data_IF_580359697988
#
_entry.id   IF_580359697988
#
_cell.length_a   1.000
_cell.length_b   1.000
_cell.length_c   1.000
_cell.angle_alpha   90.00
_cell.angle_beta   90.00
_cell.angle_gamma   90.00
#
_symmetry.space_group_name_H-M   'P 1'
#
loop_
_entity.id
_entity.type
_entity.pdbx_description
1 polymer ?
#
# COMPACT_ATOMS: atom_id res chain seq x y z
N UNK A 1 -12.16 25.56 35.62
CA UNK A 1 -12.74 23.85 34.44
C UNK A 1 -11.65 23.62 33.71
N UNK A 2 -10.52 22.36 33.78
CA UNK A 2 -9.46 21.77 33.81
C UNK A 2 -9.95 21.65 32.50
N UNK A 3 -9.36 21.97 31.16
CA UNK A 3 -9.70 21.17 29.72
C UNK A 3 -8.24 19.95 29.79
N UNK A 4 -8.72 19.14 30.81
CA UNK A 4 -8.01 17.72 30.93
C UNK A 4 -8.59 16.59 30.27
N UNK A 5 -7.63 15.83 29.69
CA UNK A 5 -7.79 14.70 29.39
C UNK A 5 -9.54 14.40 28.12
N UNK A 6 -9.51 14.42 27.04
CA UNK A 6 -9.75 13.44 26.08
C UNK A 6 -8.74 12.91 25.05
N UNK A 7 -7.43 12.84 25.31
CA UNK A 7 -6.37 12.50 24.37
C UNK A 7 -6.77 10.98 23.97
N UNK A 8 -7.81 10.81 23.86
CA UNK A 8 -7.81 8.93 23.67
C UNK A 8 -7.25 8.50 22.19
N UNK A 9 -6.38 7.62 22.54
CA UNK A 9 -5.46 7.07 21.48
C UNK A 9 -5.75 7.05 20.49
N UNK A 10 -6.16 8.02 19.46
CA UNK A 10 -6.57 7.39 17.57
C UNK A 10 -6.12 6.54 17.54
N UNK A 11 -6.58 4.83 17.44
CA UNK A 11 -6.32 3.96 16.85
C UNK A 11 -5.94 4.32 15.29
N UNK A 12 -4.97 3.46 15.24
CA UNK A 12 -4.23 4.00 13.54
C UNK A 12 -5.68 3.48 12.70
N UNK A 13 -5.98 3.99 11.32
CA UNK A 13 -6.91 3.72 10.37
C UNK A 13 -6.39 2.31 9.93
N UNK A 14 -7.51 1.87 9.40
CA UNK A 14 -6.55 0.23 8.81
C UNK A 14 -5.43 0.30 7.69
N UNK A 15 -5.87 1.28 6.70
CA UNK A 15 -4.62 1.43 5.74
C UNK A 15 -3.42 1.96 6.43
N UNK A 16 -3.53 2.88 7.48
CA UNK A 16 -2.27 2.84 8.17
C UNK A 16 -1.61 2.01 9.03
N UNK A 17 -2.16 1.40 9.87
CA UNK A 17 -2.11 0.09 10.39
C UNK A 17 -1.13 -1.18 9.01
N UNK A 18 -1.79 -1.57 8.40
CA UNK A 18 -1.63 -1.93 7.63
C UNK A 18 -0.50 -2.09 7.06
N UNK A 19 -0.17 -0.68 6.65
CA UNK A 19 0.58 0.23 5.47
C UNK A 19 2.12 -0.03 6.35
N UNK A 20 1.85 0.01 8.03
CA UNK A 20 3.33 0.14 8.55
C UNK A 20 3.74 -1.71 8.92
N UNK A 21 2.56 -2.30 9.03
CA UNK A 21 2.92 -3.96 8.62
C UNK A 21 4.16 -3.87 7.31
N UNK A 22 3.58 -3.90 6.41
CA UNK A 22 4.32 -3.80 4.99
C UNK A 22 5.44 -3.02 5.02
N UNK A 23 6.07 -1.46 6.07
CA UNK A 23 7.49 -1.79 6.36
C UNK A 23 7.91 -2.53 7.43
N UNK A 24 7.52 -2.77 8.18
CA UNK A 24 8.01 -3.28 9.00
C UNK A 24 8.54 -5.10 8.22
N UNK A 25 7.64 -5.50 7.14
CA UNK A 25 7.64 -6.70 6.62
C UNK A 25 8.96 -6.63 5.87
N UNK A 26 8.77 -4.87 5.03
CA UNK A 26 10.32 -5.11 4.19
C UNK A 26 11.77 -4.60 5.06
N UNK A 27 11.39 -4.21 6.18
CA UNK A 27 12.78 -3.70 7.01
C UNK A 27 13.16 -5.72 6.95
N UNK A 28 12.17 -6.58 7.87
CA UNK A 28 12.52 -7.49 7.60
C UNK A 28 13.19 -8.42 6.96
N UNK A 29 12.73 -8.29 5.25
CA UNK A 29 13.13 -8.41 4.10
C UNK A 29 14.80 -8.26 3.58
N UNK A 30 14.45 -6.92 3.71
CA UNK A 30 16.24 -6.79 3.89
C UNK A 30 16.97 -7.08 4.83
N UNK A 31 16.92 -7.15 5.82
CA UNK A 31 17.44 -7.85 7.01
C UNK A 31 17.71 -9.41 6.73
N UNK A 32 16.61 -10.27 5.84
CA UNK A 32 16.74 -11.11 5.69
C UNK A 32 17.90 -11.46 4.34
N UNK A 33 17.95 -10.50 3.35
CA UNK A 33 18.75 -10.73 1.93
C UNK A 33 20.36 -10.35 2.77
N UNK A 34 20.21 -9.41 3.38
CA UNK A 34 21.37 -9.10 4.43
C UNK A 34 22.17 -10.22 4.75
N UNK A 35 21.63 -10.96 5.55
CA UNK A 35 22.06 -12.46 6.24
C UNK A 35 22.30 -13.39 5.16
N UNK A 36 21.84 -13.51 3.86
CA UNK A 36 21.85 -14.30 2.93
C UNK A 36 23.19 -13.88 2.13
N UNK A 37 23.34 -12.88 2.36
CA UNK A 37 24.61 -12.21 1.42
C UNK A 37 25.60 -12.44 2.21
N UNK A 38 25.31 -12.35 3.22
CA UNK A 38 26.56 -12.50 4.43
C UNK A 38 26.78 -14.01 4.53
N UNK A 39 26.04 -15.16 4.40
CA UNK A 39 26.38 -16.55 4.22
C UNK A 39 26.67 -16.87 2.98
N UNK A 40 26.56 -16.60 2.39
CA UNK A 40 27.06 -16.79 0.88
C UNK A 40 28.59 -16.14 0.84
N UNK A 41 28.96 -15.74 1.33
CA UNK A 41 30.39 -14.70 1.58
C UNK A 41 31.18 -15.88 2.26
N UNK A 42 30.55 -16.29 3.54
CA UNK A 42 31.04 -17.28 4.32
C UNK A 42 30.93 -18.75 4.31
N UNK A 43 29.91 -19.24 2.53
CA UNK A 43 30.13 -20.26 2.44
C UNK A 43 28.82 -21.14 3.25
N UNK A 44 28.17 -20.70 4.02
CA UNK A 44 27.73 -21.38 5.12
C UNK A 44 26.36 -21.33 4.25
N UNK A 45 26.10 -22.71 3.99
CA UNK A 45 24.52 -23.28 2.97
C UNK A 45 23.97 -23.21 4.13
N UNK A 46 23.78 -23.96 5.47
CA UNK A 46 22.61 -23.87 6.04
C UNK A 46 21.57 -22.34 6.20
N UNK A 47 22.70 -21.30 6.59
CA UNK A 47 22.24 -19.92 6.79
C UNK A 47 21.71 -19.30 5.77
N UNK A 48 22.47 -19.56 4.53
CA UNK A 48 21.96 -18.79 3.48
C UNK A 48 20.21 -19.85 2.94
N UNK A 49 20.48 -21.09 2.95
CA UNK A 49 19.23 -21.57 2.89
C UNK A 49 17.57 -21.36 3.76
N UNK A 50 18.35 -20.79 5.07
CA UNK A 50 17.57 -20.26 5.90
C UNK A 50 17.25 -18.85 5.28
N UNK A 51 17.85 -17.96 4.80
CA UNK A 51 17.32 -16.66 4.74
C UNK A 51 16.74 -16.82 3.15
N UNK A 52 16.72 -17.63 2.41
CA UNK A 52 16.05 -17.45 0.86
C UNK A 52 14.71 -18.02 1.53
N UNK A 53 14.40 -18.82 2.52
CA UNK A 53 13.11 -19.43 3.34
C UNK A 53 12.28 -18.07 3.59
N UNK A 54 13.00 -17.42 4.67
CA UNK A 54 12.70 -16.44 5.66
C UNK A 54 11.71 -15.06 4.21
N UNK A 55 12.90 -15.24 3.74
CA UNK A 55 12.77 -13.94 1.96
C UNK A 55 11.35 -14.02 1.60
N UNK A 56 11.16 -15.50 1.29
CA UNK A 56 10.02 -16.44 0.34
C UNK A 56 8.70 -16.00 1.16
N UNK A 57 8.80 -16.32 2.44
CA UNK A 57 7.40 -16.14 3.67
C UNK A 57 7.25 -14.50 3.74
N UNK A 58 8.42 -13.87 4.26
CA UNK A 58 8.25 -12.55 3.83
C UNK A 58 7.53 -11.76 2.83
N UNK A 59 7.96 -11.74 1.39
CA UNK A 59 7.23 -11.52 0.21
C UNK A 59 6.17 -12.17 0.25
N UNK A 60 5.62 -13.08 0.57
CA UNK A 60 4.33 -13.40 0.55
C UNK A 60 3.60 -12.82 1.94
N UNK A 61 4.36 -12.22 2.66
CA UNK A 61 3.24 -11.62 3.47
C UNK A 61 3.10 -10.31 2.74
N UNK A 62 4.38 -9.31 2.63
CA UNK A 62 4.18 -7.72 1.61
C UNK A 62 2.93 -8.15 0.49
N UNK A 63 3.16 -9.65 -0.36
CA UNK A 63 2.15 -8.96 -1.09
C UNK A 63 0.35 -9.14 -0.57
N UNK A 64 0.47 -10.23 0.64
CA UNK A 64 -0.82 -10.17 1.62
C UNK A 64 -1.01 -8.60 1.80
N UNK A 65 -0.65 -8.21 2.40
CA UNK A 65 -0.68 -6.59 3.14
C UNK A 65 -0.64 -5.54 1.66
N UNK A 66 -0.25 -5.80 0.88
CA UNK A 66 -0.38 -4.87 -0.53
C UNK A 66 -1.92 -4.88 -0.61
N UNK A 67 -2.17 -6.62 -1.62
CA UNK A 67 -3.66 -6.63 -1.88
C UNK A 67 -4.93 -5.96 -0.75
N UNK A 68 -4.54 -6.29 0.88
CA UNK A 68 -5.26 -5.74 2.31
C UNK A 68 -5.51 -4.45 1.71
N UNK A 69 -4.18 -3.40 1.54
CA UNK A 69 -4.18 -1.91 1.37
C UNK A 69 -5.06 -1.74 0.08
N UNK A 70 -5.54 -2.13 -1.16
CA UNK A 70 -5.83 -1.92 -1.92
C UNK A 70 -7.40 -2.00 -2.35
N UNK A 71 -7.88 -2.74 -1.29
CA UNK A 71 -9.66 -2.55 -0.86
C UNK A 71 -9.65 -2.32 0.34
N UNK A 72 -8.70 -0.93 0.96
CA UNK A 72 -9.13 0.16 1.79
C UNK A 72 -9.36 1.59 0.54
N UNK A 73 -10.59 1.70 2.00
CA UNK A 73 -10.94 3.36 1.36
C UNK A 73 -9.93 4.46 2.25
N UNK A 74 -9.28 4.95 1.68
CA UNK A 74 -8.95 6.29 2.65
C UNK A 74 -9.80 7.52 3.02
N UNK A 75 -9.73 7.45 4.12
CA UNK A 75 -10.30 8.85 5.02
C UNK A 75 -9.80 10.40 4.48
N UNK A 76 -8.14 10.50 4.69
CA UNK A 76 -7.73 11.82 4.16
C UNK A 76 -6.37 11.92 3.25
N UNK A 77 -5.76 12.45 2.91
CA UNK A 77 -4.84 13.03 1.90
C UNK A 77 -3.71 11.64 2.12
N UNK A 78 -3.23 11.47 3.50
CA UNK A 78 -2.17 10.98 4.02
C UNK A 78 -2.52 9.50 3.41
N UNK A 79 -3.70 9.20 4.09
CA UNK A 79 -4.19 7.40 3.25
C UNK A 79 -4.14 7.45 2.10
N UNK A 80 -4.75 8.51 1.06
CA UNK A 80 -5.00 8.59 -0.10
C UNK A 80 -3.71 8.37 -1.22
N UNK A 81 -2.43 9.07 -0.40
CA UNK A 81 -0.86 8.81 -0.99
C UNK A 81 -0.77 7.52 -0.48
N UNK A 82 -1.09 7.08 0.42
CA UNK A 82 -0.57 5.20 0.71
C UNK A 82 -1.35 4.39 -0.23
N UNK A 83 -2.70 4.88 -0.64
CA UNK A 83 -3.03 3.39 -1.70
C UNK A 83 -2.56 3.88 -2.75
N UNK A 84 -2.50 5.75 -3.26
CA UNK A 84 -1.64 5.72 -4.72
C UNK A 84 -0.20 4.78 -4.44
N UNK A 85 0.39 4.66 -3.67
CA UNK A 85 2.07 4.01 -3.52
C UNK A 85 1.66 2.87 -3.62
N UNK A 86 0.99 1.89 -3.10
CA UNK A 86 0.82 0.36 -3.58
C UNK A 86 0.10 0.09 -4.72
N UNK A 87 -1.00 1.50 -5.48
CA UNK A 87 -1.19 1.23 -6.66
C UNK A 87 0.11 1.12 -7.45
N UNK A 88 0.65 2.39 -7.69
CA UNK A 88 2.02 2.31 -8.30
C UNK A 88 2.73 0.97 -8.09
N UNK A 89 2.93 0.19 -7.34
CA UNK A 89 4.06 -0.81 -7.12
C UNK A 89 3.17 -2.00 -7.35
N UNK A 90 2.20 -2.33 -7.28
CA UNK A 90 1.45 -2.89 -8.32
C UNK A 90 1.36 -3.28 -9.60
N UNK A 91 0.84 -1.88 -10.51
CA UNK A 91 0.66 -1.66 -12.00
C UNK A 91 2.26 -1.44 -12.44
N UNK A 92 3.16 -1.57 -11.80
CA UNK A 92 4.52 -1.76 -12.51
C UNK A 92 5.23 -3.03 -12.20
N UNK A 93 4.81 -4.17 -11.05
CA UNK A 93 4.65 -5.44 -11.36
C UNK A 93 4.32 -6.44 -12.01
N UNK A 94 2.39 -5.61 -12.47
CA UNK A 94 1.80 -6.23 -13.65
C UNK A 94 2.48 -5.87 -15.11
N UNK A 95 3.14 -4.62 -15.36
CA UNK A 95 3.37 -4.71 -16.84
C UNK A 95 5.34 -5.05 -16.59
N UNK A 96 5.92 -5.39 -15.83
CA UNK A 96 7.25 -6.25 -15.67
C UNK A 96 6.88 -7.55 -15.44
N UNK A 97 5.56 -8.34 -15.16
CA UNK A 97 5.44 -10.16 -15.57
C UNK A 97 4.84 -10.24 -16.70
N UNK A 98 5.52 -10.83 -17.09
CA UNK A 98 4.50 -12.18 -18.21
C UNK A 98 3.91 -13.43 -17.62
N UNK A 99 3.26 -12.82 -16.16
CA UNK A 99 2.72 -13.60 -14.97
C UNK A 99 1.35 -14.07 -16.05
N UNK A 100 1.00 -14.79 -16.55
CA UNK A 100 -0.67 -15.47 -17.09
C UNK A 100 -1.17 -16.45 -16.29
N UNK A 101 -0.84 -15.96 -15.09
CA UNK A 101 -1.87 -17.17 -14.25
C UNK A 101 -3.38 -16.89 -13.53
N UNK A 102 -3.64 -17.40 -12.58
CA UNK A 102 -4.94 -17.35 -12.11
C UNK A 102 -4.96 -16.07 -10.98
N UNK A 103 -3.80 -15.92 -10.88
CA UNK A 103 -3.41 -14.77 -9.23
C UNK A 103 -3.46 -13.21 -10.09
N UNK A 104 -3.24 -13.45 -11.43
CA UNK A 104 -3.73 -12.10 -12.10
C UNK A 104 -4.89 -11.19 -11.91
N UNK A 105 -5.66 -12.33 -11.91
CA UNK A 105 -7.54 -12.08 -12.10
C UNK A 105 -7.48 -11.33 -10.83
N UNK A 106 -7.28 -11.87 -9.55
CA UNK A 106 -6.91 -11.28 -8.03
C UNK A 106 -6.68 -9.71 -7.62
N UNK A 107 -5.33 -10.35 -7.91
CA UNK A 107 -4.33 -8.51 -8.24
C UNK A 107 -4.92 -7.67 -9.24
N UNK A 108 -5.22 -7.94 -9.97
CA UNK A 108 -5.95 -6.87 -11.20
C UNK A 108 -7.30 -5.99 -10.78
N UNK A 109 -8.36 -7.03 -10.06
CA UNK A 109 -9.56 -6.74 -9.73
C UNK A 109 -9.47 -5.69 -8.62
N UNK A 110 -8.02 -6.10 -7.57
CA UNK A 110 -7.91 -5.36 -6.32
C UNK A 110 -7.40 -4.11 -6.71
N UNK A 111 -6.23 -4.08 -8.02
CA UNK A 111 -6.04 -2.45 -8.46
C UNK A 111 -7.32 -1.70 -9.19
N UNK A 112 -8.21 -2.36 -9.90
CA UNK A 112 -9.11 -1.37 -10.19
C UNK A 112 -10.04 -0.47 -8.94
N UNK A 113 -10.48 -1.78 -8.05
CA UNK A 113 -10.96 -1.41 -7.16
C UNK A 113 -9.98 -0.32 -6.53
N UNK A 114 -8.94 -0.48 -6.33
CA UNK A 114 -8.07 0.65 -5.58
C UNK A 114 -8.19 2.49 -5.79
N UNK A 115 -7.74 1.65 -7.62
CA UNK A 115 -8.48 3.12 -8.89
C UNK A 115 -9.22 3.76 -8.88
N UNK A 116 -10.34 3.35 -8.98
CA UNK A 116 -11.76 3.58 -8.39
C UNK A 116 -11.66 4.26 -7.07
N UNK A 117 -11.67 3.46 -5.75
CA UNK A 117 -11.62 4.54 -4.62
C UNK A 117 -11.51 5.64 -4.57
N UNK A 118 -9.74 5.50 -5.61
CA UNK A 118 -8.86 6.57 -5.07
C UNK A 118 -9.24 7.83 -5.83
N UNK A 119 -9.88 7.88 -7.08
CA UNK A 119 -10.72 8.63 -8.01
C UNK A 119 -11.96 9.58 -7.57
N UNK A 120 -12.47 8.37 -6.64
CA UNK A 120 -13.97 9.08 -5.92
C UNK A 120 -13.13 9.80 -4.48
N UNK A 121 -12.72 9.43 -4.04
CA UNK A 121 -12.11 10.14 -2.65
C UNK A 121 -11.27 11.68 -3.15
N UNK A 122 -10.90 11.57 -4.33
CA UNK A 122 -10.60 12.80 -4.44
C UNK A 122 -11.46 13.74 -5.51
N UNK A 123 -12.60 12.99 -6.30
CA UNK A 123 -13.64 13.75 -6.50
C UNK A 123 -14.65 14.53 -5.20
N UNK A 124 -14.91 13.86 -4.21
CA UNK A 124 -15.24 14.26 -2.89
C UNK A 124 -14.12 15.36 -2.85
N UNK A 125 -13.03 15.18 -2.16
CA UNK A 125 -12.01 16.41 -1.83
C UNK A 125 -12.29 17.53 -2.60
N UNK A 126 -12.13 17.57 -3.66
CA UNK A 126 -12.25 18.56 -4.56
C UNK A 126 -13.31 19.61 -4.43
N UNK A 127 -14.12 18.77 -4.47
CA UNK A 127 -15.71 19.51 -4.18
C UNK A 127 -16.04 20.20 -3.30
N UNK A 128 -15.15 19.82 -1.33
CA UNK A 128 -15.09 20.35 -0.43
C UNK A 128 -14.73 21.66 -0.84
N UNK A 129 -13.52 22.15 -1.06
CA UNK A 129 -12.70 23.31 -1.07
C UNK A 129 -13.20 24.11 -2.05
N UNK A 130 -13.77 23.62 -3.51
CA UNK A 130 -14.59 24.30 -4.52
C UNK A 130 -15.39 25.21 -5.00
N UNK A 131 -16.92 24.68 -3.98
CA UNK A 131 -17.84 24.56 -4.37
C UNK A 131 -18.44 26.54 -3.85
N UNK A 132 -17.12 27.72 -4.31
CA UNK A 132 -17.20 28.88 -4.71
C UNK A 132 -17.43 29.40 -6.07
N UNK A 133 -16.48 28.18 -7.22
CA UNK A 133 -16.23 28.39 -8.80
C UNK A 133 -17.94 27.60 -9.09
N UNK A 134 -19.07 28.96 -9.16
CA UNK A 134 -19.84 28.64 -10.01
C UNK A 134 -19.56 28.99 -11.65
N UNK A 135 -18.82 27.49 -12.27
CA UNK A 135 -18.97 27.80 -13.66
C UNK A 135 -20.38 27.71 -14.00
N UNK A 136 -20.71 29.20 -14.41
CA UNK A 136 -21.52 29.98 -15.51
C UNK A 136 -21.50 29.50 -16.80
N UNK A 137 -22.32 28.62 -17.01
CA UNK A 137 -22.42 27.63 -18.36
C UNK A 137 -23.16 28.52 -19.15
N UNK A 138 -23.44 30.15 -18.74
CA UNK A 138 -23.90 30.98 -20.11
C UNK A 138 -22.98 31.79 -20.61
N UNK A 139 -21.87 32.19 -20.61
CA UNK A 139 -20.45 32.76 -21.30
C UNK A 139 -20.19 31.91 -22.51
N UNK A 140 -20.98 31.10 -22.77
CA UNK A 140 -20.63 30.23 -24.22
C UNK A 140 -21.85 30.21 -25.20
N UNK A 141 -22.34 31.36 -25.22
CA UNK A 141 -23.28 31.50 -26.07
C UNK A 141 -23.09 32.56 -27.10
#
# INVERSE_FOLDING_TARGET
MTTDSILAERKPSPILAIHKRYEDATNDYDAAERAESKAKLEQDTDLEFSADVAMRKISREQDALRIAILYQVPTNWKEALILQFHIMCLSDMMIGSERAGPDVGEEGAALQVAIDTLFDFMCCEVTEEGSDLHVDHEALG
#
